data_IF_220603921285
#
_entry.id   IF_220603921285
#
_cell.length_a   1.000
_cell.length_b   1.000
_cell.length_c   1.000
_cell.angle_alpha   90.00
_cell.angle_beta   90.00
_cell.angle_gamma   90.00
#
_symmetry.space_group_name_H-M   'P 1'
#
loop_
_entity.id
_entity.type
_entity.pdbx_description
1 polymer ?
#
# COMPACT_ATOMS: atom_id res chain seq x y z
N UNK A 1 -8.04 3.71 -8.74
CA UNK A 1 -9.32 2.64 -9.03
C UNK A 1 -10.38 3.15 -9.64
N UNK A 2 -11.42 2.22 -10.14
CA UNK A 2 -13.12 2.48 -10.00
C UNK A 2 -13.87 2.22 -8.78
N UNK A 3 -14.74 2.95 -8.74
CA UNK A 3 -15.57 2.45 -7.09
C UNK A 3 -15.81 1.01 -6.89
N UNK A 4 -16.18 0.31 -7.81
CA UNK A 4 -16.42 -1.03 -7.44
C UNK A 4 -14.56 -1.86 -6.87
N UNK A 5 -13.93 -1.63 -7.41
CA UNK A 5 -12.84 -1.84 -6.78
C UNK A 5 -12.04 -2.14 -5.63
N UNK A 6 -12.71 -0.52 -5.19
CA UNK A 6 -12.28 -0.10 -3.71
C UNK A 6 -13.28 -0.98 -2.87
N UNK A 7 -14.28 -1.10 -3.57
CA UNK A 7 -15.51 -2.24 -2.25
C UNK A 7 -15.21 -3.62 -2.42
N UNK A 8 -14.70 -3.90 -3.75
CA UNK A 8 -14.08 -5.47 -3.66
C UNK A 8 -12.68 -5.77 -2.55
N UNK A 9 -11.70 -4.64 -2.88
CA UNK A 9 -10.50 -4.83 -1.78
C UNK A 9 -11.03 -4.51 -0.34
N UNK A 10 -12.04 -3.55 0.04
CA UNK A 10 -12.64 -3.53 1.57
C UNK A 10 -12.87 -4.90 2.02
N UNK A 11 -13.72 -5.42 0.82
CA UNK A 11 -14.35 -7.05 1.34
C UNK A 11 -13.38 -7.92 1.22
N UNK A 12 -12.51 -8.29 0.19
CA UNK A 12 -11.42 -8.89 0.52
C UNK A 12 -10.97 -9.13 1.63
N UNK A 13 -10.54 -7.42 2.40
CA UNK A 13 -9.66 -7.35 3.66
C UNK A 13 -10.79 -7.99 4.78
N UNK A 14 -11.99 -7.71 5.03
CA UNK A 14 -12.83 -7.91 6.13
C UNK A 14 -13.25 -9.62 6.05
N UNK A 15 -13.33 -10.18 5.15
CA UNK A 15 -13.41 -11.49 4.52
C UNK A 15 -12.15 -12.37 4.64
N UNK A 16 -10.74 -11.53 4.39
CA UNK A 16 -9.77 -12.51 4.70
C UNK A 16 -9.75 -13.19 3.36
N UNK A 17 -10.21 -13.76 2.72
CA UNK A 17 -10.49 -14.95 1.57
C UNK A 17 -11.71 -14.53 1.41
N UNK A 18 -11.99 -14.21 -0.32
CA UNK A 18 -13.14 -14.14 -1.17
C UNK A 18 -12.97 -15.59 -1.98
N UNK A 19 -13.95 -16.21 -2.19
CA UNK A 19 -13.68 -17.31 -3.81
C UNK A 19 -14.60 -16.19 -4.65
N UNK A 20 -13.62 -16.39 -6.03
CA UNK A 20 -14.16 -15.65 -6.94
C UNK A 20 -15.90 -15.30 -7.29
N UNK A 21 -16.29 -16.25 -7.25
CA UNK A 21 -17.81 -16.75 -7.60
C UNK A 21 -18.71 -15.57 -5.65
N UNK A 22 -18.27 -15.56 -4.91
CA UNK A 22 -19.26 -14.62 -3.69
C UNK A 22 -18.71 -13.16 -4.16
N UNK A 23 -17.23 -13.15 -4.80
CA UNK A 23 -17.07 -11.65 -5.30
C UNK A 23 -18.07 -11.50 -6.42
N UNK A 24 -18.27 -12.25 -7.38
CA UNK A 24 -19.26 -11.84 -8.28
C UNK A 24 -20.51 -11.59 -7.85
N UNK A 25 -21.19 -12.92 -6.99
CA UNK A 25 -22.40 -12.49 -6.30
C UNK A 25 -22.81 -11.00 -5.54
N UNK A 26 -21.61 -10.78 -4.80
CA UNK A 26 -21.54 -10.31 -4.12
C UNK A 26 -21.19 -8.40 -4.69
N UNK A 27 -20.88 -8.36 -6.14
CA UNK A 27 -20.02 -7.26 -6.52
C UNK A 27 -20.61 -6.80 -7.94
N UNK A 28 -20.83 -8.09 -8.64
CA UNK A 28 -21.04 -8.04 -9.97
C UNK A 28 -22.34 -8.60 -10.61
N UNK A 29 -23.32 -8.84 -9.55
CA UNK A 29 -24.80 -9.19 -10.04
C UNK A 29 -25.52 -8.07 -10.36
N UNK A 30 -26.02 -9.15 -11.68
CA UNK A 30 -27.48 -8.22 -13.05
C UNK A 30 -26.29 -7.74 -13.94
N UNK A 31 -24.96 -7.68 -13.97
CA UNK A 31 -24.26 -7.45 -15.19
C UNK A 31 -23.51 -8.55 -15.86
N UNK A 32 -24.01 -7.95 -17.20
CA UNK A 32 -24.03 -9.09 -18.48
C UNK A 32 -22.14 -9.36 -18.29
N UNK A 33 -21.58 -10.77 -18.86
CA UNK A 33 -20.22 -10.97 -18.62
C UNK A 33 -19.49 -10.74 -17.41
N UNK A 34 -20.91 -11.12 -16.08
CA UNK A 34 -20.56 -10.74 -14.72
C UNK A 34 -19.14 -11.08 -14.31
N UNK A 35 -18.75 -12.81 -14.63
CA UNK A 35 -17.26 -13.58 -14.66
C UNK A 35 -16.09 -13.04 -15.07
N UNK A 36 -16.24 -12.35 -16.47
CA UNK A 36 -15.38 -11.60 -17.60
C UNK A 36 -14.75 -10.31 -16.88
N UNK A 37 -16.18 -9.52 -16.30
CA UNK A 37 -15.91 -8.74 -15.61
C UNK A 37 -15.03 -8.35 -13.80
N UNK A 38 -15.37 -9.24 -12.92
CA UNK A 38 -14.77 -9.68 -12.12
C UNK A 38 -13.04 -10.32 -12.59
N UNK A 39 -13.02 -11.15 -13.50
CA UNK A 39 -11.58 -11.28 -13.60
C UNK A 39 -10.87 -10.20 -14.15
N UNK A 40 -11.17 -9.17 -14.58
CA UNK A 40 -10.34 -7.79 -15.47
C UNK A 40 -10.83 -7.14 -13.80
N UNK A 41 -11.19 -7.00 -12.86
CA UNK A 41 -10.94 -6.68 -11.56
C UNK A 41 -9.74 -7.34 -10.84
N UNK A 42 -10.29 -8.23 -10.74
CA UNK A 42 -9.08 -9.21 -10.38
C UNK A 42 -7.51 -9.08 -10.43
N UNK A 43 -7.77 -9.18 -12.20
CA UNK A 43 -6.35 -8.88 -12.17
C UNK A 43 -5.43 -7.34 -12.54
N UNK A 44 -6.49 -6.44 -12.43
CA UNK A 44 -5.99 -5.27 -11.97
C UNK A 44 -5.89 -5.05 -10.72
N UNK A 45 -6.28 -5.49 -9.58
CA UNK A 45 -6.15 -5.91 -8.27
C UNK A 45 -4.79 -6.50 -7.95
N UNK A 46 -4.64 -7.39 -9.01
CA UNK A 46 -2.78 -8.16 -8.84
C UNK A 46 -1.74 -6.99 -9.21
N UNK A 47 -2.81 -6.67 -10.64
CA UNK A 47 -1.07 -5.99 -11.40
C UNK A 47 -1.00 -4.51 -10.61
N UNK A 48 -1.85 -4.13 -9.95
CA UNK A 48 -1.58 -2.74 -8.63
C UNK A 48 -0.81 -3.30 -7.71
N UNK A 49 -0.50 -4.55 -7.19
CA UNK A 49 -0.13 -5.21 -6.43
C UNK A 49 -0.29 -5.37 -5.07
N UNK A 50 -1.29 -4.43 -5.11
CA UNK A 50 -1.49 -4.01 -3.28
C UNK A 50 -2.09 -4.98 -2.60
N UNK A 51 -2.48 -6.34 -3.82
CA UNK A 51 -3.12 -7.23 -2.75
C UNK A 51 -1.70 -8.21 -2.85
N UNK A 52 -0.67 -8.39 -3.01
CA UNK A 52 0.91 -9.13 -3.10
C UNK A 52 1.15 -8.47 -2.04
N UNK A 53 1.13 -7.41 -1.92
CA UNK A 53 1.89 -6.23 -0.73
C UNK A 53 1.29 -6.82 0.38
N UNK A 54 0.00 -7.22 0.77
CA UNK A 54 -1.10 -7.80 1.61
C UNK A 54 -0.42 -8.83 2.10
N UNK A 55 -0.76 -9.84 1.14
CA UNK A 55 -0.01 -10.85 1.17
C UNK A 55 1.28 -11.51 1.84
N UNK A 56 2.15 -11.06 1.08
CA UNK A 56 3.30 -10.96 2.11
C UNK A 56 3.35 -10.48 3.71
N UNK A 57 2.98 -9.52 3.64
CA UNK A 57 3.18 -8.85 5.16
C UNK A 57 2.71 -9.87 6.31
N UNK A 58 1.13 -10.10 5.98
CA UNK A 58 0.61 -11.18 6.32
C UNK A 58 1.22 -12.52 7.08
N UNK A 59 2.29 -13.12 5.60
CA UNK A 59 3.18 -14.44 6.14
C UNK A 59 3.75 -13.96 7.72
N UNK A 60 3.81 -12.54 7.90
CA UNK A 60 5.14 -12.88 8.96
C UNK A 60 4.14 -11.68 10.37
N UNK A 61 2.96 -11.40 10.27
CA UNK A 61 2.29 -10.74 11.53
C UNK A 61 0.89 -10.52 10.71
N UNK A 62 0.16 -10.70 11.69
CA UNK A 62 -1.97 -9.62 11.38
C UNK A 62 -1.15 -8.29 11.22
N UNK A 63 -1.61 -7.72 10.27
CA UNK A 63 -2.05 -6.58 10.18
C UNK A 63 -2.65 -5.81 10.86
N UNK A 64 -2.52 -4.39 11.68
CA UNK A 64 -3.16 -3.94 12.76
C UNK A 64 -4.36 -2.73 11.58
N UNK A 65 -3.99 -2.38 10.66
CA UNK A 65 -4.57 -1.41 9.45
C UNK A 65 -4.16 -2.08 8.44
N UNK A 66 -4.72 -2.04 7.45
CA UNK A 66 -3.90 -1.98 5.64
C UNK A 66 -5.25 -1.10 5.18
N UNK A 67 -4.88 0.02 4.25
CA UNK A 67 -6.17 0.64 3.53
C UNK A 67 -5.08 0.58 2.34
N UNK A 68 -6.26 0.53 1.50
CA UNK A 68 -5.35 0.04 0.19
C UNK A 68 -6.13 1.79 -0.49
N UNK A 69 -5.17 2.87 -1.35
CA UNK A 69 -5.32 4.18 -1.97
C UNK A 69 -5.70 4.78 -1.28
N UNK A 70 -5.62 5.14 -0.06
CA UNK A 70 -5.63 6.34 0.38
C UNK A 70 -5.97 7.86 0.47
N UNK A 71 -6.86 8.38 0.57
CA UNK A 71 -6.93 9.73 -0.20
C UNK A 71 -6.70 10.62 0.53
N UNK A 72 -5.37 11.59 0.02
CA UNK A 72 -5.00 12.60 0.71
C UNK A 72 -4.88 13.92 -0.34
N UNK A 73 -4.60 15.18 0.40
CA UNK A 73 -5.28 16.27 -0.74
C UNK A 73 -4.34 15.78 -1.78
N UNK A 74 -4.92 16.48 -3.39
CA UNK A 74 -4.23 16.18 -4.17
C UNK A 74 -2.49 17.28 -4.06
N UNK A 75 -2.31 17.74 -3.45
CA UNK A 75 -0.68 18.17 -2.96
C UNK A 75 0.28 17.64 -2.54
N UNK A 76 -0.27 16.77 -2.28
CA UNK A 76 0.24 15.50 -1.27
C UNK A 76 0.38 13.79 -1.55
N UNK A 77 0.94 13.49 -1.16
CA UNK A 77 1.47 12.03 -1.98
C UNK A 77 0.22 10.81 -2.13
N UNK A 78 0.06 10.04 -2.99
CA UNK A 78 -0.85 9.56 -3.19
C UNK A 78 -0.28 7.75 -3.36
N UNK A 79 -0.22 6.91 -1.86
CA UNK A 79 0.34 6.20 -1.87
C UNK A 79 -0.68 4.93 -2.30
N UNK A 80 0.16 3.99 -2.99
CA UNK A 80 -0.94 2.63 -3.23
C UNK A 80 -1.46 2.07 -2.11
N UNK A 81 -1.20 2.35 -1.00
CA UNK A 81 -1.11 1.48 0.46
C UNK A 81 -0.69 2.44 2.15
N UNK A 82 -1.31 2.44 2.95
CA UNK A 82 -1.07 2.95 4.22
C UNK A 82 -1.20 1.61 5.09
N UNK A 83 -0.26 0.97 6.06
CA UNK A 83 -0.80 0.11 7.17
C UNK A 83 0.17 0.58 8.23
N UNK A 84 -0.30 -0.45 9.14
CA UNK A 84 0.01 -0.51 10.37
C UNK A 84 0.74 -1.89 10.78
N UNK A 85 1.93 -2.29 10.66
CA UNK A 85 2.66 -3.61 10.65
C UNK A 85 3.70 -3.64 11.62
N UNK A 86 3.93 -4.48 12.29
CA UNK A 86 4.99 -4.94 13.46
C UNK A 86 4.66 -3.27 14.69
N UNK A 87 3.74 -2.76 14.48
CA UNK A 87 3.07 -1.70 15.14
C UNK A 87 4.01 0.08 14.77
N UNK A 88 4.31 -0.09 13.56
CA UNK A 88 4.74 0.93 13.26
C UNK A 88 3.96 1.24 11.54
N UNK A 89 3.79 2.35 11.52
CA UNK A 89 3.12 2.89 10.16
C UNK A 89 4.14 2.92 8.95
N UNK A 90 3.54 2.26 7.74
CA UNK A 90 4.17 2.19 6.52
C UNK A 90 3.13 3.47 5.13
N UNK A 91 3.83 3.97 4.69
CA UNK A 91 3.25 3.74 2.87
C UNK A 91 3.79 2.63 2.27
N UNK A 92 3.04 2.06 1.51
CA UNK A 92 3.77 1.36 0.25
C UNK A 92 3.74 2.15 -0.83
N UNK A 93 4.61 1.97 -1.56
CA UNK A 93 4.09 1.76 -3.04
C UNK A 93 4.65 1.03 -3.95
N UNK A 94 4.04 0.38 -4.87
CA UNK A 94 4.24 -0.90 -5.78
C UNK A 94 4.97 -0.15 -7.01
N UNK A 95 6.05 0.14 -7.10
CA UNK A 95 6.68 0.27 -8.38
C UNK A 95 6.96 -0.61 -9.33
N UNK A 96 6.17 -1.02 -10.47
CA UNK A 96 6.35 -1.58 -11.55
C UNK A 96 7.03 -1.38 -12.61
N UNK A 97 7.11 0.40 -12.75
CA UNK A 97 7.69 1.16 -13.82
C UNK A 97 8.78 1.20 -13.31
N UNK A 98 9.90 1.40 -14.42
CA UNK A 98 10.94 2.26 -14.11
C UNK A 98 11.33 3.37 -14.86
N UNK A 99 11.41 4.13 -13.72
CA UNK A 99 11.64 5.67 -13.69
C UNK A 99 12.82 5.95 -13.82
N UNK A 100 13.17 7.64 -13.76
CA UNK A 100 14.21 8.27 -13.72
C UNK A 100 14.38 8.15 -12.03
N UNK A 101 15.91 8.63 -11.59
CA UNK A 101 16.42 8.73 -10.28
C UNK A 101 15.37 10.30 -10.01
N UNK A 102 15.33 11.20 -10.77
CA UNK A 102 14.68 12.61 -10.47
C UNK A 102 13.08 12.18 -10.63
N UNK A 103 12.02 11.31 -11.38
CA UNK A 103 10.56 11.25 -11.06
C UNK A 103 10.58 10.19 -9.69
N UNK A 104 11.73 9.53 -9.17
CA UNK A 104 11.62 8.78 -7.92
C UNK A 104 11.72 9.85 -6.92
N UNK A 105 12.30 10.46 -7.21
CA UNK A 105 12.82 11.54 -6.31
C UNK A 105 11.98 12.72 -5.89
N UNK A 106 10.92 12.89 -6.99
CA UNK A 106 9.56 13.91 -7.17
C UNK A 106 9.02 13.30 -6.08
N UNK A 107 8.19 11.71 -6.47
CA UNK A 107 7.56 10.99 -5.86
C UNK A 107 7.85 11.27 -3.70
N UNK A 108 9.05 10.72 -3.63
CA UNK A 108 9.69 11.31 -2.11
C UNK A 108 9.00 12.49 -1.54
N UNK A 109 9.57 13.75 -2.60
CA UNK A 109 9.44 15.09 -2.06
C UNK A 109 7.53 15.25 -1.72
N UNK A 110 6.50 14.38 -2.51
CA UNK A 110 5.35 14.59 -2.18
C UNK A 110 4.87 14.75 -0.81
N UNK A 111 5.56 13.39 -0.36
CA UNK A 111 5.69 12.56 1.02
C UNK A 111 6.20 13.69 2.38
N UNK A 112 7.39 14.33 2.00
CA UNK A 112 8.08 15.74 2.30
C UNK A 112 6.98 16.85 2.68
N UNK A 113 6.42 17.06 1.58
CA UNK A 113 5.47 17.92 1.66
C UNK A 113 4.27 17.95 2.61
N UNK A 114 3.40 16.16 2.83
CA UNK A 114 2.92 15.73 4.18
C UNK A 114 3.48 15.87 5.27
N UNK A 115 4.52 15.92 5.47
CA UNK A 115 5.66 15.41 5.88
C UNK A 115 5.44 17.19 6.74
N UNK A 116 5.66 18.31 6.28
CA UNK A 116 5.88 19.63 6.48
C UNK A 116 4.82 19.91 6.56
N UNK A 117 3.96 19.34 6.32
CA UNK A 117 2.45 20.43 6.73
C UNK A 117 1.60 19.77 8.24
N UNK A 118 2.45 18.65 8.76
CA UNK A 118 1.91 18.33 9.72
C UNK A 118 0.59 17.89 9.68
N UNK A 119 -0.18 17.59 9.05
CA UNK A 119 -1.38 17.26 9.22
C UNK A 119 -1.70 15.66 9.08
N UNK A 120 -0.35 14.86 8.91
CA UNK A 120 -0.20 13.89 9.61
C UNK A 120 -0.51 13.59 11.49
N UNK A 121 0.09 14.28 11.84
CA UNK A 121 -0.52 14.14 13.40
C UNK A 121 -1.74 14.20 14.28
N UNK A 122 -2.98 14.38 12.97
CA UNK A 122 -4.52 14.69 13.52
C UNK A 122 -4.86 13.55 12.82
N UNK A 123 -3.99 12.03 11.98
CA UNK A 123 -4.60 11.11 11.76
C UNK A 123 -5.59 10.66 12.97
N UNK A 124 -6.53 9.74 12.57
CA UNK A 124 -6.77 8.80 13.62
C UNK A 124 -6.35 7.58 13.89
N UNK A 125 -5.68 6.89 13.40
CA UNK A 125 -4.62 5.95 13.88
C UNK A 125 -3.44 6.02 14.36
N UNK A 126 -3.02 7.25 15.18
CA UNK A 126 -2.09 8.07 15.70
C UNK A 126 -2.20 7.91 17.27
N UNK A 127 -0.81 7.28 18.08
CA UNK A 127 -1.14 7.04 19.28
C UNK A 127 -1.46 8.51 19.87
N UNK A 128 -2.49 8.34 21.41
CA UNK A 128 -2.58 9.37 21.97
C UNK A 128 -0.88 10.14 22.71
N UNK A 129 -0.39 9.70 23.23
CA UNK A 129 1.05 10.11 23.83
C UNK A 129 2.08 10.11 23.03
N UNK A 130 2.01 10.01 21.30
CA UNK A 130 3.46 9.73 20.67
C UNK A 130 3.02 10.69 19.24
N UNK A 131 3.76 10.93 18.54
CA UNK A 131 3.68 11.29 16.97
C UNK A 131 4.42 10.25 15.90
N UNK A 132 3.80 9.50 15.13
CA UNK A 132 5.07 8.82 14.13
C UNK A 132 4.46 8.96 12.83
N UNK A 133 5.79 9.81 11.81
CA UNK A 133 5.35 9.95 10.64
C UNK A 133 5.57 8.65 9.97
N UNK A 134 4.75 8.13 9.31
CA UNK A 134 5.04 6.73 8.51
C UNK A 134 6.35 6.54 7.70
N UNK A 135 6.68 5.31 7.63
CA UNK A 135 8.37 5.34 7.22
C UNK A 135 7.35 5.02 5.14
N UNK A 136 8.53 4.99 4.08
CA UNK A 136 8.08 4.97 2.67
C UNK A 136 8.96 3.29 2.59
N UNK A 137 7.95 2.44 2.06
CA UNK A 137 8.34 1.54 1.56
C UNK A 137 7.92 1.10 0.34
N UNK A 138 9.01 0.66 -0.76
CA UNK A 138 8.73 0.72 -1.94
C UNK A 138 9.23 -0.91 -2.23
N UNK A 139 8.21 -0.98 -2.92
CA UNK A 139 8.57 -2.27 -3.75
C UNK A 139 8.76 -2.49 -5.02
N UNK A 140 10.33 -3.00 -5.06
CA UNK A 140 10.42 -2.51 -6.41
C UNK A 140 11.54 -3.47 -7.27
N UNK A 141 11.72 -3.85 -8.11
CA UNK A 141 12.66 -4.42 -8.98
C UNK A 141 14.14 -3.76 -9.15
N UNK A 142 13.68 -2.40 -9.07
CA UNK A 142 15.08 -1.44 -9.31
C UNK A 142 15.81 -0.25 -7.88
N UNK A 143 16.85 -0.68 -7.22
CA UNK A 143 17.11 0.68 -6.54
C UNK A 143 17.56 1.56 -7.37
N UNK A 144 16.99 3.01 -6.40
CA UNK A 144 16.81 4.54 -6.41
C UNK A 144 17.78 4.40 -5.73
N UNK A 145 18.46 5.54 -5.83
CA UNK A 145 19.57 6.80 -4.96
C UNK A 145 18.47 7.90 -5.14
N UNK A 146 17.61 7.17 -3.90
CA UNK A 146 16.58 8.25 -3.36
C UNK A 146 16.80 8.98 -2.16
N UNK A 147 16.31 9.92 -1.31
CA UNK A 147 16.53 10.54 0.07
C UNK A 147 15.72 11.13 0.61
N UNK A 148 15.44 10.94 2.08
CA UNK A 148 14.57 12.13 2.69
C UNK A 148 15.05 12.19 3.77
N UNK A 149 15.49 13.13 4.76
CA UNK A 149 15.77 13.68 5.95
C UNK A 149 15.10 13.82 7.07
N UNK A 150 13.61 13.27 7.27
CA UNK A 150 12.64 13.81 7.76
C UNK A 150 11.38 12.34 7.59
N UNK A 151 12.10 10.97 6.46
CA UNK A 151 11.50 9.48 6.99
C UNK A 151 12.29 8.86 6.28
N UNK A 152 12.54 7.46 7.25
CA UNK A 152 12.91 6.35 6.50
C UNK A 152 12.67 5.95 5.43
N UNK A 153 13.06 5.51 3.97
CA UNK A 153 12.64 4.80 2.65
C UNK A 153 13.53 3.47 3.17
N UNK A 154 12.56 2.73 2.65
CA UNK A 154 12.96 1.15 2.35
C UNK A 154 12.76 0.33 1.08
N UNK A 155 13.59 -0.02 0.19
CA UNK A 155 13.55 -0.11 -1.27
C UNK A 155 13.73 -2.10 -1.12
N UNK A 156 12.96 -2.46 -1.44
CA UNK A 156 13.00 -4.25 -1.99
C UNK A 156 12.10 -4.82 -2.98
N UNK A 157 12.80 -5.75 -3.33
CA UNK A 157 11.83 -6.88 -4.32
C UNK A 157 10.89 -7.23 -3.48
N UNK A 158 10.97 -7.84 -2.39
CA UNK A 158 9.69 -8.90 -1.88
C UNK A 158 10.04 -8.30 -0.45
N UNK A 159 8.80 -7.99 0.34
CA UNK A 159 9.04 -7.96 1.69
C UNK A 159 9.59 -8.83 3.31
N UNK A 160 9.87 -10.33 1.98
CA UNK A 160 10.80 -11.22 2.74
C UNK A 160 12.17 -11.54 2.78
N UNK A 161 12.71 -10.33 1.80
CA UNK A 161 14.07 -9.58 1.45
C UNK A 161 14.23 -8.77 2.59
N UNK A 162 13.71 -8.03 2.74
CA UNK A 162 13.58 -7.04 3.80
C UNK A 162 13.63 -7.53 5.22
N UNK A 163 12.62 -8.75 5.32
CA UNK A 163 13.04 -9.44 6.83
C UNK A 163 14.18 -10.19 6.95
N UNK A 164 14.26 -10.79 5.70
CA UNK A 164 15.72 -11.42 6.47
C UNK A 164 17.16 -10.17 6.49
N UNK A 165 16.96 -9.15 6.03
CA UNK A 165 18.11 -8.34 6.57
C UNK A 165 17.88 -6.93 8.23
N UNK A 166 16.62 -7.49 8.11
CA UNK A 166 16.68 -7.49 9.73
C UNK A 166 16.70 -8.09 10.45
N UNK A 167 16.77 -9.68 10.44
CA UNK A 167 17.47 -11.25 11.05
C UNK A 167 18.95 -10.47 10.97
N UNK A 168 19.61 -10.64 10.08
CA UNK A 168 21.15 -10.34 9.66
C UNK A 168 21.01 -9.59 10.64
N UNK A 169 20.78 -8.59 11.85
CA UNK A 169 21.74 -7.64 11.99
C UNK A 169 20.88 -7.46 13.62
N UNK A 170 20.89 -9.09 14.20
CA UNK A 170 20.86 -8.96 15.60
C UNK A 170 22.00 -10.24 16.13
#
# INVERSE_FOLDING_TARGET
MKSRDKVILKDLHCFRCLPRDDIIYLHFQGLKKAVTCCNTVMKRLRRDGSVDAYKQLLQYEKLKLFKVEPKYSKTYMEPDVFTIWRQSPFFIEVQNSVYSKKVMQEKVNRYEFYFHSLEWQQEPWQPKKSKYFPSLFILTDKQYDIYSPNFCIFQTRLIHDFMNQMVVKV
#
